data_IF_635707982590
#
_entry.id   IF_635707982590
#
_cell.length_a   1.000
_cell.length_b   1.000
_cell.length_c   1.000
_cell.angle_alpha   90.00
_cell.angle_beta   90.00
_cell.angle_gamma   90.00
#
_symmetry.space_group_name_H-M   'P 1'
#
loop_
_entity.id
_entity.type
_entity.pdbx_description
1 polymer ?
#
# COMPACT_ATOMS: atom_id res chain seq x y z
N UNK A 1 -16.17 16.85 -23.96
CA UNK A 1 -15.93 16.44 -22.92
C UNK A 1 -15.02 15.17 -23.25
N UNK A 2 -14.26 15.15 -21.63
CA UNK A 2 -12.72 14.28 -21.82
C UNK A 2 -13.75 12.75 -21.46
N UNK A 3 -12.61 11.63 -21.88
CA UNK A 3 -13.13 10.54 -21.58
C UNK A 3 -13.86 10.20 -20.47
N UNK A 4 -13.36 10.77 -19.16
CA UNK A 4 -13.20 10.63 -18.06
C UNK A 4 -14.54 11.02 -17.32
N UNK A 5 -15.61 12.11 -18.24
CA UNK A 5 -16.81 13.10 -17.55
C UNK A 5 -17.69 11.85 -16.99
N UNK A 6 -18.07 12.05 -15.96
CA UNK A 6 -19.06 11.50 -15.28
C UNK A 6 -20.77 12.16 -15.41
N UNK A 7 -21.26 11.03 -16.69
CA UNK A 7 -22.33 11.99 -17.65
C UNK A 7 -23.93 12.16 -17.02
N UNK A 8 -24.00 10.73 -16.12
CA UNK A 8 -24.95 10.69 -15.43
C UNK A 8 -25.69 11.29 -14.52
N UNK A 9 -24.65 12.40 -13.40
CA UNK A 9 -25.16 13.83 -12.80
C UNK A 9 -23.94 14.79 -12.83
N UNK A 10 -24.49 15.79 -13.49
CA UNK A 10 -23.52 16.98 -13.59
C UNK A 10 -24.65 17.71 -12.59
N UNK A 11 -23.75 19.13 -12.15
CA UNK A 11 -24.11 19.86 -11.17
C UNK A 11 -23.97 21.29 -11.87
N UNK A 12 -25.53 21.88 -12.21
CA UNK A 12 -25.39 23.28 -12.37
C UNK A 12 -26.06 23.99 -11.52
N UNK A 13 -24.83 25.32 -11.05
CA UNK A 13 -25.01 26.22 -10.05
C UNK A 13 -25.66 27.28 -10.67
N UNK A 14 -26.82 28.15 -10.56
CA UNK A 14 -27.52 29.29 -10.85
C UNK A 14 -27.79 30.15 -10.06
N UNK A 15 -27.42 30.97 -10.14
CA UNK A 15 -27.69 32.38 -9.54
C UNK A 15 -29.09 32.99 -9.77
N UNK A 16 -30.25 32.91 -8.83
CA UNK A 16 -31.26 33.22 -8.50
C UNK A 16 -31.52 34.98 -8.47
N UNK A 17 -32.59 35.68 -9.28
CA UNK A 17 -32.68 37.05 -9.25
C UNK A 17 -32.25 37.60 -7.71
N UNK A 18 -32.95 37.32 -6.74
CA UNK A 18 -32.43 37.80 -5.04
C UNK A 18 -30.98 37.09 -4.41
N UNK A 19 -30.21 36.94 -6.00
CA UNK A 19 -28.51 36.38 -5.19
C UNK A 19 -28.29 35.54 -4.54
N UNK A 20 -29.25 34.86 -4.23
CA UNK A 20 -29.09 32.93 -3.58
C UNK A 20 -28.88 32.40 -4.83
N UNK A 21 -28.08 31.00 -4.53
CA UNK A 21 -27.84 30.06 -5.12
C UNK A 21 -28.46 28.90 -5.20
N UNK A 22 -28.58 28.71 -6.35
CA UNK A 22 -29.85 27.32 -6.38
C UNK A 22 -29.15 25.89 -7.30
N UNK A 23 -28.60 25.04 -6.84
CA UNK A 23 -28.38 23.68 -7.50
C UNK A 23 -29.05 22.64 -8.58
N UNK A 24 -29.11 22.90 -9.62
CA UNK A 24 -29.98 21.98 -10.04
C UNK A 24 -29.35 20.81 -11.04
N UNK A 25 -29.58 19.44 -10.49
CA UNK A 25 -28.77 18.61 -10.95
C UNK A 25 -29.25 18.19 -12.82
N UNK A 26 -28.28 17.62 -13.30
CA UNK A 26 -27.92 17.47 -14.77
C UNK A 26 -27.48 16.08 -15.25
N UNK A 27 -28.84 15.28 -15.47
CA UNK A 27 -28.09 13.76 -16.20
C UNK A 27 -27.78 14.76 -18.14
N UNK A 28 -26.29 14.95 -18.25
CA UNK A 28 -25.66 15.21 -19.17
C UNK A 28 -25.83 13.80 -20.58
N UNK A 29 -25.67 13.00 -19.75
CA UNK A 29 -26.17 11.38 -21.18
C UNK A 29 -27.90 11.89 -21.42
N UNK A 30 -28.54 11.55 -21.00
CA UNK A 30 -29.89 12.07 -20.67
C UNK A 30 -30.47 13.33 -21.86
N UNK A 31 -30.16 14.31 -21.42
CA UNK A 31 -29.96 15.50 -22.58
C UNK A 31 -29.87 14.57 -23.89
N UNK A 32 -28.17 14.46 -24.16
CA UNK A 32 -27.47 14.61 -25.08
C UNK A 32 -28.49 13.35 -26.03
N UNK A 33 -28.67 12.05 -25.21
CA UNK A 33 -29.09 11.30 -26.21
C UNK A 33 -31.19 11.39 -26.51
N UNK A 34 -31.41 12.72 -26.00
CA UNK A 34 -32.32 13.10 -26.43
C UNK A 34 -33.82 12.68 -25.49
N UNK A 35 -33.51 12.17 -24.04
CA UNK A 35 -34.35 11.18 -23.70
C UNK A 35 -34.73 12.57 -22.66
N UNK A 36 -34.40 13.37 -22.09
CA UNK A 36 -34.44 14.14 -21.10
C UNK A 36 -34.34 15.58 -21.58
N UNK A 37 -35.35 16.24 -21.00
CA UNK A 37 -35.54 18.08 -21.42
C UNK A 37 -34.41 18.44 -21.08
N UNK A 38 -33.99 19.63 -22.18
CA UNK A 38 -32.90 20.45 -21.98
C UNK A 38 -32.94 21.29 -21.44
N UNK A 39 -31.90 22.08 -20.72
CA UNK A 39 -31.56 23.14 -19.93
C UNK A 39 -32.00 24.30 -20.72
N UNK A 40 -32.30 25.73 -20.48
CA UNK A 40 -31.97 26.80 -20.65
C UNK A 40 -30.88 27.12 -19.72
N UNK A 41 -29.88 28.15 -20.28
CA UNK A 41 -28.81 28.36 -19.49
C UNK A 41 -29.24 29.73 -19.28
N UNK A 42 -28.85 30.44 -18.26
CA UNK A 42 -29.31 31.75 -17.97
C UNK A 42 -27.66 32.28 -17.52
N UNK A 43 -27.55 33.43 -17.24
CA UNK A 43 -26.16 34.21 -17.27
C UNK A 43 -25.76 33.84 -15.73
N UNK A 44 -23.97 33.79 -15.44
CA UNK A 44 -23.26 33.33 -14.93
C UNK A 44 -23.74 31.73 -13.90
N UNK A 45 -24.95 31.05 -15.06
CA UNK A 45 -24.55 29.71 -14.98
C UNK A 45 -23.60 29.00 -14.63
N UNK A 46 -22.71 28.36 -13.74
CA UNK A 46 -21.97 26.91 -13.65
C UNK A 46 -22.40 25.42 -14.00
N UNK A 47 -21.94 24.98 -14.59
CA UNK A 47 -21.99 23.73 -14.99
C UNK A 47 -20.82 23.09 -14.50
N UNK A 48 -20.81 22.10 -13.68
CA UNK A 48 -19.71 21.44 -13.16
C UNK A 48 -20.24 19.76 -13.49
N UNK A 49 -18.91 19.08 -14.03
CA UNK A 49 -18.81 17.88 -14.53
C UNK A 49 -17.96 17.60 -14.05
N UNK A 50 -18.48 16.18 -12.76
CA UNK A 50 -17.36 15.74 -12.18
C UNK A 50 -16.55 15.03 -13.25
N UNK A 51 -15.28 14.21 -12.93
CA UNK A 51 -14.46 13.11 -13.29
C UNK A 51 -15.04 12.23 -12.47
N UNK A 52 -15.22 10.70 -13.32
CA UNK A 52 -15.53 9.31 -12.61
C UNK A 52 -14.70 9.14 -11.78
N UNK A 53 -12.90 9.96 -11.78
CA UNK A 53 -12.04 9.47 -10.93
C UNK A 53 -12.65 10.33 -9.27
N UNK A 54 -13.11 11.29 -9.28
CA UNK A 54 -12.89 12.00 -8.37
C UNK A 54 -14.41 11.45 -7.48
N UNK A 55 -15.44 10.53 -8.12
CA UNK A 55 -16.22 10.04 -7.59
C UNK A 55 -16.14 8.54 -6.72
N UNK A 56 -14.82 7.76 -7.08
CA UNK A 56 -14.48 6.82 -6.44
C UNK A 56 -13.21 6.79 -5.84
N UNK A 57 -13.16 6.90 -4.58
CA UNK A 57 -12.62 6.78 -3.62
C UNK A 57 -11.57 5.05 -3.94
N UNK A 58 -10.84 5.39 -5.08
CA UNK A 58 -9.33 4.03 -5.13
C UNK A 58 -9.03 3.14 -4.04
N UNK A 59 -8.94 4.04 -2.72
CA UNK A 59 -8.12 3.49 -1.97
C UNK A 59 -6.32 3.27 -1.74
N UNK A 60 -5.94 3.20 -0.49
CA UNK A 60 -4.33 2.49 -0.79
C UNK A 60 -4.53 1.26 -0.24
N UNK A 61 -3.10 0.95 -0.37
CA UNK A 61 -2.71 -0.13 0.57
C UNK A 61 -1.50 0.12 0.90
N UNK A 62 -1.02 -0.47 2.17
CA UNK A 62 -0.76 -1.00 2.90
C UNK A 62 0.47 -1.51 2.99
N UNK A 63 2.02 -1.01 3.28
CA UNK A 63 2.87 -1.97 3.26
C UNK A 63 3.87 -2.01 4.51
N UNK A 64 3.89 -2.96 5.63
CA UNK A 64 4.62 -2.43 6.71
C UNK A 64 5.86 -4.19 7.18
N UNK A 65 6.63 -3.38 7.95
CA UNK A 65 7.57 -4.63 8.21
C UNK A 65 9.22 -4.23 7.46
N UNK A 66 9.46 -5.43 7.42
CA UNK A 66 11.15 -5.40 6.59
C UNK A 66 10.96 -5.49 5.15
N UNK A 67 10.43 -3.84 4.69
CA UNK A 67 10.57 -3.78 3.65
C UNK A 67 11.54 -2.40 3.63
N UNK A 68 12.14 -2.07 2.01
CA UNK A 68 12.92 -0.76 2.04
C UNK A 68 12.35 0.31 2.65
N UNK A 69 11.11 0.66 2.06
CA UNK A 69 10.33 2.09 2.41
C UNK A 69 8.49 1.65 3.12
N UNK A 70 8.51 1.20 3.92
CA UNK A 70 7.22 1.02 4.61
C UNK A 70 6.66 2.22 4.55
N UNK A 71 5.50 1.63 3.63
CA UNK A 71 3.80 3.31 3.74
C UNK A 71 2.80 2.44 2.99
N UNK A 72 2.26 3.53 2.65
CA UNK A 72 1.22 3.63 1.59
C UNK A 72 1.33 3.81 0.13
N UNK A 73 0.45 3.27 -0.32
CA UNK A 73 0.82 3.16 -1.58
C UNK A 73 -0.73 3.15 -2.14
N UNK A 74 -1.04 4.29 -3.21
CA UNK A 74 -2.27 4.52 -4.12
C UNK A 74 -2.32 3.24 -4.86
N UNK A 75 -3.47 2.51 -4.64
CA UNK A 75 -3.81 0.83 -5.44
C UNK A 75 -4.06 1.94 -7.00
N UNK A 76 -3.74 0.48 -7.48
CA UNK A 76 -3.79 0.63 -8.77
C UNK A 76 -4.73 -0.51 -9.24
N UNK A 77 -5.24 -0.69 -10.58
CA UNK A 77 -6.02 -1.51 -11.16
C UNK A 77 -5.16 -2.95 -10.74
N UNK A 78 -5.66 -4.29 -11.21
CA UNK A 78 -4.37 -5.39 -10.99
C UNK A 78 -3.19 -5.30 -10.65
N UNK A 79 -3.01 -4.51 -9.81
CA UNK A 79 -1.77 -4.62 -8.49
C UNK A 79 -1.56 -5.85 -7.77
N UNK A 80 -0.83 -6.29 -8.39
CA UNK A 80 -0.36 -7.91 -7.01
C UNK A 80 0.88 -7.34 -6.23
N UNK A 81 0.50 -8.41 -5.35
CA UNK A 81 1.45 -8.17 -4.26
C UNK A 81 3.25 -8.21 -4.31
N UNK A 82 3.39 -8.94 -5.75
CA UNK A 82 4.74 -8.23 -5.97
C UNK A 82 5.30 -7.01 -6.24
N UNK A 83 4.19 -6.24 -7.19
CA UNK A 83 4.25 -5.18 -7.67
C UNK A 83 4.46 -4.21 -6.54
N UNK A 84 3.90 -4.79 -5.13
CA UNK A 84 3.45 -3.15 -3.97
C UNK A 84 4.85 -3.99 -3.47
N UNK A 85 5.59 -4.68 -3.57
CA UNK A 85 6.80 -5.30 -3.07
C UNK A 85 7.94 -4.46 -3.71
N UNK A 86 7.89 -4.63 -4.74
CA UNK A 86 8.30 -3.62 -5.90
C UNK A 86 8.78 -2.00 -5.63
N UNK A 87 7.51 -1.58 -5.80
CA UNK A 87 7.20 -0.04 -5.11
C UNK A 87 7.70 0.35 -3.98
N UNK A 88 7.70 -0.93 -2.72
CA UNK A 88 8.13 -0.55 -1.60
C UNK A 88 9.90 -0.82 -1.41
N UNK A 89 10.29 -0.81 -3.04
CA UNK A 89 11.89 -0.71 -2.64
C UNK A 89 12.50 -1.91 -2.45
N UNK A 90 11.65 -3.10 -2.07
CA UNK A 90 12.22 -4.70 -1.86
C UNK A 90 12.34 -4.98 -0.92
N UNK A 91 12.68 -5.93 -0.61
CA UNK A 91 12.72 -6.65 1.05
C UNK A 91 14.54 -6.81 1.97
N UNK A 92 14.31 -5.73 3.21
CA UNK A 92 15.44 -5.88 4.25
C UNK A 92 15.86 -6.63 3.78
N UNK A 93 17.48 -7.26 4.34
CA UNK A 93 18.05 -8.64 4.55
C UNK A 93 17.50 -9.18 5.78
N UNK A 94 16.71 -8.34 7.10
CA UNK A 94 16.10 -8.98 7.89
C UNK A 94 14.54 -10.26 7.75
N UNK A 95 14.10 -9.77 6.23
CA UNK A 95 12.56 -10.22 6.24
C UNK A 95 12.64 -11.66 6.20
N UNK A 96 11.97 -12.20 6.44
CA UNK A 96 11.30 -13.05 6.06
C UNK A 96 10.10 -14.03 5.16
N UNK A 97 11.14 -14.69 3.84
CA UNK A 97 10.36 -15.00 3.05
C UNK A 97 9.75 -16.17 2.71
N UNK A 98 9.53 -16.57 4.39
CA UNK A 98 8.60 -17.52 4.40
C UNK A 98 7.30 -17.07 4.67
N UNK A 99 7.13 -15.98 5.25
CA UNK A 99 5.80 -15.82 5.72
C UNK A 99 5.53 -13.77 5.18
N UNK A 100 4.69 -13.83 4.25
CA UNK A 100 3.99 -12.40 4.24
C UNK A 100 2.41 -12.77 4.65
N UNK A 101 1.70 -11.67 5.68
CA UNK A 101 0.73 -11.66 5.26
C UNK A 101 -0.19 -10.35 4.90
N UNK A 102 -1.09 -11.20 3.85
CA UNK A 102 -1.64 -10.17 3.62
C UNK A 102 -3.31 -9.66 4.28
N UNK A 103 -3.64 -8.65 5.01
CA UNK A 103 -4.76 -8.60 5.83
C UNK A 103 -5.75 -7.86 4.64
N UNK A 104 -6.84 -8.30 4.41
CA UNK A 104 -8.07 -7.47 3.79
C UNK A 104 -9.35 -7.35 4.22
N UNK A 105 -9.97 -6.19 4.88
CA UNK A 105 -10.91 -6.28 5.03
C UNK A 105 -12.42 -6.59 4.52
N UNK A 106 -13.21 -6.91 5.08
CA UNK A 106 -14.66 -7.38 4.73
C UNK A 106 -15.52 -6.20 4.24
N UNK A 107 -15.79 -5.62 3.71
CA UNK A 107 -16.66 -4.82 2.92
C UNK A 107 -18.22 -5.72 2.42
N UNK A 108 -18.96 -5.21 2.97
CA UNK A 108 -20.36 -5.48 3.06
C UNK A 108 -21.33 -4.70 3.03
N UNK A 109 -21.25 -3.26 1.96
CA UNK A 109 -22.13 -2.15 2.34
C UNK A 109 -23.56 -2.24 2.52
N UNK A 110 -23.82 -3.56 1.93
CA UNK A 110 -25.61 -3.97 2.19
C UNK A 110 -26.26 -4.52 3.60
N UNK A 111 -24.87 -5.22 4.03
CA UNK A 111 -25.16 -5.81 5.33
C UNK A 111 -26.09 -5.20 6.37
N UNK A 112 -27.27 -5.55 6.49
CA UNK A 112 -27.89 -4.22 8.04
C UNK A 112 -27.78 -5.46 9.42
N UNK A 113 -26.96 -6.25 9.43
CA UNK A 113 -26.71 -7.17 10.40
C UNK A 113 -25.11 -6.92 10.45
N UNK A 114 -24.73 -7.00 12.09
CA UNK A 114 -23.56 -6.70 12.48
C UNK A 114 -22.70 -8.35 12.19
N UNK A 115 -21.55 -7.92 11.44
CA UNK A 115 -20.87 -9.40 11.31
C UNK A 115 -19.15 -10.02 12.27
N UNK A 116 -19.50 -10.53 12.74
CA UNK A 116 -18.18 -10.78 13.91
C UNK A 116 -17.08 -11.09 13.20
N UNK A 117 -17.25 -11.46 11.96
CA UNK A 117 -15.64 -11.35 11.10
C UNK A 117 -15.82 -10.15 10.20
N UNK A 118 -14.44 -9.78 10.55
CA UNK A 118 -14.18 -7.92 10.46
C UNK A 118 -12.80 -7.92 8.85
N UNK A 119 -12.51 -9.59 8.82
CA UNK A 119 -11.19 -9.71 8.27
C UNK A 119 -10.98 -10.98 7.60
N UNK A 120 -10.35 -11.08 6.59
CA UNK A 120 -9.31 -11.77 6.20
C UNK A 120 -8.16 -11.91 6.20
N UNK A 121 -7.22 -12.85 6.47
CA UNK A 121 -6.02 -13.13 6.02
C UNK A 121 -5.47 -14.26 4.98
N UNK A 122 -4.59 -13.61 4.40
CA UNK A 122 -3.63 -14.37 3.06
C UNK A 122 -2.27 -14.48 3.79
N UNK A 123 -1.54 -15.73 3.97
CA UNK A 123 -0.47 -16.17 4.17
C UNK A 123 0.32 -16.56 2.43
N UNK A 124 2.02 -15.82 1.86
CA UNK A 124 2.44 -16.55 1.72
C UNK A 124 3.62 -16.37 1.62
N UNK A 125 4.37 -17.30 1.05
CA UNK A 125 6.22 -17.28 0.88
C UNK A 125 6.56 -16.94 -0.40
N UNK A 126 7.57 -16.27 -0.74
CA UNK A 126 8.63 -15.82 -1.57
C UNK A 126 9.30 -16.17 -2.05
N UNK A 127 9.63 -16.35 -3.39
CA UNK A 127 10.75 -17.34 -4.12
C UNK A 127 11.72 -16.24 -4.29
N UNK A 128 12.82 -16.78 -5.09
CA UNK A 128 13.88 -15.46 -5.52
C UNK A 128 13.01 -14.46 -6.34
N UNK A 129 13.58 -13.18 -6.49
CA UNK A 129 12.95 -12.04 -7.92
C UNK A 129 11.15 -11.69 -6.50
N UNK A 130 11.10 -11.60 -5.61
CA UNK A 130 9.79 -11.76 -5.18
C UNK A 130 8.79 -12.11 -5.43
N UNK A 131 8.34 -13.76 -6.06
CA UNK A 131 7.96 -14.53 -6.66
C UNK A 131 6.73 -15.07 -5.73
N UNK A 132 5.60 -14.82 -5.84
CA UNK A 132 4.76 -15.45 -4.55
C UNK A 132 4.89 -17.04 -4.85
N UNK A 133 5.00 -18.12 -4.23
CA UNK A 133 4.79 -19.55 -4.03
C UNK A 133 3.46 -19.85 -4.28
N UNK A 134 3.08 -21.19 -5.20
CA UNK A 134 1.85 -21.54 -5.70
C UNK A 134 0.73 -20.63 -6.08
N UNK A 135 1.06 -19.49 -5.59
CA UNK A 135 -0.27 -18.58 -6.38
C UNK A 135 0.51 -16.94 -7.20
N UNK A 136 1.22 -17.10 -7.88
CA UNK A 136 1.86 -16.22 -8.61
C UNK A 136 0.84 -14.82 -8.87
N UNK A 137 0.92 -13.66 -8.67
CA UNK A 137 0.55 -12.77 -9.10
C UNK A 137 -1.17 -12.28 -8.63
N UNK A 138 -1.07 -12.87 -6.53
CA UNK A 138 -2.14 -12.39 -5.76
C UNK A 138 -2.63 -10.65 -6.11
N UNK A 139 -3.59 -11.06 -6.71
CA UNK A 139 -3.97 -9.41 -6.75
C UNK A 139 -4.95 -8.91 -5.32
N UNK A 140 -4.39 -7.59 -5.39
CA UNK A 140 -4.39 -6.91 -4.18
C UNK A 140 -5.80 -6.11 -4.17
N UNK A 141 -6.69 -5.84 -3.38
CA UNK A 141 -7.49 -4.72 -3.01
C UNK A 141 -7.29 -3.25 -2.42
N UNK A 142 -8.23 -2.34 -2.52
CA UNK A 142 -8.03 -1.65 -2.01
C UNK A 142 -8.12 -1.87 -0.71
N UNK A 143 -7.33 -1.21 0.35
CA UNK A 143 -6.87 -0.78 1.66
C UNK A 143 -6.57 -2.43 1.88
N UNK A 144 -6.21 -3.32 1.14
CA UNK A 144 -5.38 -4.47 1.61
C UNK A 144 -4.50 -3.92 2.61
N UNK A 145 -3.74 -4.47 3.78
CA UNK A 145 -2.70 -4.38 4.37
C UNK A 145 -1.60 -5.59 4.63
N UNK A 146 -0.42 -5.33 3.84
CA UNK A 146 0.33 -6.36 3.91
C UNK A 146 1.38 -5.88 5.15
N UNK A 147 2.15 -7.51 5.77
CA UNK A 147 3.15 -7.37 6.91
C UNK A 147 3.93 -8.15 6.39
N UNK A 148 5.54 -7.90 6.19
CA UNK A 148 6.56 -8.57 6.05
C UNK A 148 7.28 -8.79 7.05
N UNK A 149 7.20 -9.84 7.78
CA UNK A 149 7.82 -10.12 9.31
C UNK A 149 9.18 -10.16 9.18
N UNK A 150 9.38 -10.23 9.86
CA UNK A 150 10.84 -9.93 10.26
C UNK A 150 11.30 -12.13 10.78
N UNK A 151 12.43 -12.16 9.95
CA UNK A 151 12.93 -13.37 10.07
C UNK A 151 13.43 -13.82 11.50
N UNK A 152 13.09 -14.63 12.04
CA UNK A 152 13.45 -15.33 13.68
C UNK A 152 14.42 -16.02 13.62
N UNK A 153 15.26 -16.25 12.36
CA UNK A 153 16.45 -16.74 12.57
C UNK A 153 17.63 -15.82 11.86
N UNK A 154 17.22 -14.49 11.42
CA UNK A 154 18.30 -13.45 11.43
C UNK A 154 18.78 -12.24 12.41
N UNK A 155 20.03 -12.18 12.58
CA UNK A 155 21.11 -11.55 13.75
C UNK A 155 21.99 -11.19 12.79
N UNK A 156 21.32 -9.44 13.17
CA UNK A 156 22.93 -8.56 12.82
C UNK A 156 24.08 -9.29 13.07
N UNK A 157 24.92 -9.01 12.13
CA UNK A 157 26.27 -9.09 12.87
C UNK A 157 26.76 -8.17 14.16
N UNK A 158 27.51 -8.82 15.17
CA UNK A 158 27.49 -8.08 16.06
C UNK A 158 29.83 -8.28 16.15
N UNK A 159 29.78 -6.84 16.41
CA UNK A 159 31.33 -6.55 16.37
C UNK A 159 32.01 -6.60 17.57
N UNK A 160 32.98 -6.57 18.35
CA UNK A 160 33.70 -6.45 19.95
C UNK A 160 34.98 -6.35 19.37
N UNK A 161 35.74 -4.97 20.04
CA UNK A 161 36.77 -4.05 19.17
C UNK A 161 37.79 -4.78 20.32
N UNK A 162 39.17 -4.92 20.07
CA UNK A 162 40.43 -5.28 20.92
C UNK A 162 40.97 -4.06 20.62
N UNK A 163 41.41 -3.76 21.86
CA UNK A 163 42.68 -2.44 21.61
C UNK A 163 43.59 -2.54 22.68
N UNK A 164 44.82 -2.15 22.56
CA UNK A 164 46.32 -2.45 23.63
C UNK A 164 46.92 -3.15 22.87
N UNK A 165 48.21 -3.96 24.00
CA UNK A 165 49.40 -4.85 23.67
C UNK A 165 48.31 -6.01 23.37
N UNK A 166 48.70 -5.80 21.79
CA UNK A 166 47.97 -7.14 21.19
C UNK A 166 48.37 -6.94 19.34
N UNK A 167 48.52 -8.05 19.18
CA UNK A 167 49.10 -8.13 18.20
C UNK A 167 47.93 -7.70 16.44
N UNK A 168 47.49 -7.82 16.89
CA UNK A 168 46.21 -7.40 15.80
C UNK A 168 44.91 -6.90 16.24
N UNK A 169 45.38 -5.83 16.58
CA UNK A 169 44.14 -4.62 17.36
C UNK A 169 42.96 -4.85 16.44
N UNK A 170 41.54 -3.80 16.60
CA UNK A 170 40.85 -3.99 15.68
C UNK A 170 39.29 -4.24 16.38
N UNK A 171 38.04 -4.05 15.14
CA UNK A 171 37.14 -4.67 15.37
C UNK A 171 36.97 -6.24 14.96
N UNK A 172 36.06 -6.77 15.33
CA UNK A 172 35.88 -8.30 15.24
C UNK A 172 34.83 -9.08 15.17
N UNK A 173 34.16 -9.49 14.17
CA UNK A 173 32.85 -10.22 14.20
C UNK A 173 32.81 -11.02 14.80
N UNK A 174 31.72 -11.43 15.74
CA UNK A 174 31.52 -12.64 16.11
C UNK A 174 31.07 -13.51 15.74
N UNK A 175 31.32 -14.53 15.67
CA UNK A 175 30.76 -15.55 14.73
C UNK A 175 29.60 -16.87 16.24
N UNK A 176 29.59 -16.49 17.67
CA UNK A 176 28.76 -17.17 18.14
C UNK A 176 28.53 -16.49 19.37
N UNK A 177 27.12 -16.28 20.04
CA UNK A 177 26.93 -15.74 21.00
C UNK A 177 27.21 -15.99 22.41
N UNK A 178 28.20 -17.44 22.45
CA UNK A 178 28.93 -17.98 23.33
C UNK A 178 30.11 -18.25 22.76
N UNK A 179 30.64 -17.47 21.88
CA UNK A 179 32.02 -16.98 21.90
C UNK A 179 32.78 -16.09 22.93
N UNK A 180 33.92 -16.61 23.28
CA UNK A 180 34.97 -16.04 24.86
C UNK A 180 35.78 -15.19 24.61
N UNK A 181 36.07 -14.78 25.45
CA UNK A 181 37.76 -13.54 25.72
C UNK A 181 38.62 -14.07 24.94
N UNK A 182 38.96 -15.75 24.86
CA UNK A 182 39.82 -16.63 24.45
C UNK A 182 40.07 -16.84 23.64
N UNK A 183 38.60 -17.05 22.83
CA UNK A 183 38.37 -16.95 21.36
C UNK A 183 39.09 -15.80 20.58
N UNK A 184 38.29 -14.83 21.15
CA UNK A 184 38.42 -13.30 20.74
C UNK A 184 40.03 -12.63 20.92
N UNK A 185 41.10 -13.43 22.13
CA UNK A 185 42.23 -13.00 21.80
C UNK A 185 42.88 -13.77 20.89
N UNK A 186 42.54 -15.32 20.67
CA UNK A 186 43.29 -16.39 19.63
C UNK A 186 43.27 -15.39 18.36
N UNK A 187 41.89 -15.02 18.06
CA UNK A 187 41.86 -14.03 16.68
C UNK A 187 42.48 -13.01 16.22
N UNK A 188 42.64 -12.24 17.99
CA UNK A 188 43.29 -11.31 17.49
C UNK A 188 45.52 -11.53 17.62
N UNK A 189 45.86 -12.38 17.68
CA UNK A 189 47.47 -12.92 17.28
C UNK A 189 47.44 -13.71 18.94
N UNK A 190 46.82 -14.11 19.79
CA UNK A 190 46.76 -15.10 21.00
C UNK A 190 47.64 -13.85 21.66
N UNK A 191 48.40 -14.50 23.15
CA UNK A 191 49.50 -14.23 23.64
C UNK A 191 50.28 -14.37 23.44
#
# INVERSE_FOLDING_TARGET
LTGDAFLNRAVLYRQREDLTSEVVPVDIKAIMDGTSQNIILMKNDILYIPSIHDLEDKGDVVIHGEVAQPDSYPYADNMTLEDLIIQAGGLREAASVVRVDVSRRIKNPRSTVDNDTIGQIYTFSLKEGFIVDGTPGFVLQPYDEVYVRRSPGYQAQQNVVVEGEILFGGSYAMTSREERLSDLINKAGGA
#
